data_IF_497506708841
#
_entry.id   IF_497506708841
#
_cell.length_a   1.000
_cell.length_b   1.000
_cell.length_c   1.000
_cell.angle_alpha   90.00
_cell.angle_beta   90.00
_cell.angle_gamma   90.00
#
_symmetry.space_group_name_H-M   'P 1'
#
loop_
_entity.id
_entity.type
_entity.pdbx_description
1 polymer ?
#
# COMPACT_ATOMS: atom_id res chain seq x y z
N UNK A 1 -38.42 -19.21 -9.53
CA UNK A 1 -37.74 -17.91 -9.61
C UNK A 1 -36.86 -18.13 -8.84
N UNK A 2 -35.40 -18.10 -8.90
CA UNK A 2 -34.37 -17.85 -8.67
C UNK A 2 -33.48 -16.48 -8.55
N UNK A 3 -33.98 -15.65 -7.63
CA UNK A 3 -33.53 -14.26 -7.75
C UNK A 3 -32.14 -14.21 -7.79
N UNK A 4 -31.94 -14.10 -8.81
CA UNK A 4 -30.22 -13.69 -9.24
C UNK A 4 -29.49 -12.51 -8.22
N UNK A 5 -29.77 -13.02 -7.10
CA UNK A 5 -28.29 -12.35 -6.00
C UNK A 5 -26.93 -12.37 -6.90
N UNK A 6 -26.70 -10.92 -7.21
CA UNK A 6 -25.74 -10.29 -7.62
C UNK A 6 -25.35 -9.90 -6.02
N UNK A 7 -24.51 -10.85 -5.58
CA UNK A 7 -23.26 -10.95 -4.59
C UNK A 7 -22.23 -9.95 -5.31
N UNK A 8 -22.50 -8.62 -5.12
CA UNK A 8 -21.70 -7.31 -5.21
C UNK A 8 -20.44 -8.13 -4.30
N UNK A 9 -18.95 -8.10 -5.14
CA UNK A 9 -17.89 -8.49 -4.38
C UNK A 9 -17.49 -7.47 -3.64
N UNK A 10 -17.69 -7.71 -2.61
CA UNK A 10 -17.46 -6.42 -1.62
C UNK A 10 -15.59 -6.27 -2.10
N UNK A 11 -15.20 -5.50 -2.34
CA UNK A 11 -13.77 -5.30 -2.42
C UNK A 11 -12.60 -5.72 -1.43
N UNK A 12 -11.78 -6.45 -1.82
CA UNK A 12 -11.28 -7.19 -0.87
C UNK A 12 -10.45 -6.12 0.05
N UNK A 13 -11.22 -5.41 0.86
CA UNK A 13 -10.89 -4.55 2.25
C UNK A 13 -9.21 -4.58 2.55
N UNK A 14 -8.67 -4.46 1.73
CA UNK A 14 -6.86 -4.37 2.56
C UNK A 14 -6.70 -3.30 3.57
N UNK A 15 -6.39 -4.06 4.23
CA UNK A 15 -6.44 -3.14 5.91
C UNK A 15 -4.59 -2.64 5.44
N UNK A 16 -4.49 -1.18 6.26
CA UNK A 16 -3.10 -0.83 6.30
C UNK A 16 -1.23 -1.79 6.62
N UNK A 17 -1.96 -2.91 7.27
CA UNK A 17 -1.18 -3.77 7.57
C UNK A 17 -0.92 -4.95 6.36
N UNK A 18 -2.05 -5.30 6.12
CA UNK A 18 -2.07 -6.08 4.77
C UNK A 18 -0.93 -5.78 3.74
N UNK A 19 -1.30 -4.18 3.04
CA UNK A 19 -0.59 -3.99 2.49
C UNK A 19 1.20 -3.56 2.55
N UNK A 20 1.14 -2.77 4.19
CA UNK A 20 2.70 -2.66 4.62
C UNK A 20 3.65 -4.41 4.77
N UNK A 21 2.83 -5.60 4.73
CA UNK A 21 3.23 -6.60 4.59
C UNK A 21 3.56 -7.25 3.13
N UNK A 22 2.58 -6.82 2.33
CA UNK A 22 3.38 -7.02 0.90
C UNK A 22 4.27 -6.46 0.15
N UNK A 23 3.82 -5.09 0.93
CA UNK A 23 5.16 -3.78 0.02
C UNK A 23 6.56 -4.55 0.66
N UNK A 24 6.77 -4.84 1.91
CA UNK A 24 8.27 -5.75 2.64
C UNK A 24 8.57 -6.80 1.43
N UNK A 25 7.22 -7.75 1.58
CA UNK A 25 7.84 -8.72 1.03
C UNK A 25 8.05 -8.68 -0.41
N UNK A 26 7.63 -7.26 -1.59
CA UNK A 26 7.84 -7.14 -2.55
C UNK A 26 9.21 -6.33 -2.94
N UNK A 27 9.81 -5.88 -1.84
CA UNK A 27 11.10 -5.51 -1.95
C UNK A 27 12.36 -5.85 -1.51
N UNK A 28 11.83 -7.30 -0.89
CA UNK A 28 12.80 -8.18 -0.38
C UNK A 28 12.67 -9.34 -1.38
N UNK A 29 11.84 -9.48 -2.68
CA UNK A 29 11.26 -9.77 -3.61
C UNK A 29 12.52 -10.15 -4.81
N UNK A 30 12.95 -8.93 -4.36
CA UNK A 30 14.12 -8.42 -5.65
C UNK A 30 15.53 -8.44 -5.31
N UNK A 31 15.57 -9.19 -3.95
CA UNK A 31 17.05 -9.13 -3.63
C UNK A 31 17.53 -10.58 -3.47
N UNK A 32 18.86 -10.52 -3.45
CA UNK A 32 19.76 -11.79 -3.88
C UNK A 32 20.07 -12.30 -2.65
N UNK A 33 20.63 -11.26 -1.44
CA UNK A 33 21.25 -11.70 -0.42
C UNK A 33 19.92 -12.09 0.65
N UNK A 34 19.89 -12.88 2.06
CA UNK A 34 19.11 -13.15 3.00
C UNK A 34 19.31 -11.89 3.87
N UNK A 35 17.92 -11.24 3.98
CA UNK A 35 17.95 -9.84 5.18
C UNK A 35 17.72 -10.05 6.55
N UNK A 36 18.66 -9.56 7.40
CA UNK A 36 19.08 -9.64 8.84
C UNK A 36 17.26 -9.59 9.32
N UNK A 37 16.80 -9.97 10.62
CA UNK A 37 15.57 -9.71 11.54
C UNK A 37 15.07 -7.68 11.34
N UNK A 38 16.35 -7.59 12.00
CA UNK A 38 16.40 -6.07 11.89
C UNK A 38 15.94 -4.80 11.21
N UNK A 39 16.43 -5.39 9.54
CA UNK A 39 15.98 -4.81 8.33
C UNK A 39 15.13 -4.72 8.02
N UNK A 40 14.57 -6.45 8.29
CA UNK A 40 13.05 -6.51 7.95
C UNK A 40 12.00 -5.88 8.85
N UNK A 41 11.98 -5.39 10.36
CA UNK A 41 11.33 -4.51 11.08
C UNK A 41 11.21 -3.29 10.25
N UNK A 42 13.14 -2.59 10.11
CA UNK A 42 13.55 -1.36 9.67
C UNK A 42 12.51 -0.53 8.15
N UNK A 43 12.43 -1.53 7.27
CA UNK A 43 11.50 -2.08 6.57
C UNK A 43 10.16 -2.16 6.35
N UNK A 44 9.67 -2.60 7.20
CA UNK A 44 8.14 -2.82 7.31
C UNK A 44 7.48 -1.55 7.83
N UNK A 45 8.02 -1.15 9.20
CA UNK A 45 7.53 0.21 10.02
C UNK A 45 7.52 1.18 8.68
N UNK A 46 8.99 1.07 7.79
CA UNK A 46 8.76 2.22 7.10
C UNK A 46 7.84 2.36 6.33
N UNK A 47 7.17 1.44 5.64
CA UNK A 47 6.23 0.86 4.96
C UNK A 47 5.04 1.16 5.39
N UNK A 48 4.81 0.59 6.79
CA UNK A 48 3.39 0.88 7.43
C UNK A 48 3.17 2.13 7.72
N UNK A 49 4.20 2.67 7.96
CA UNK A 49 4.29 4.25 8.51
C UNK A 49 3.99 5.00 7.31
N UNK A 50 4.55 5.06 5.99
CA UNK A 50 3.49 5.42 5.15
C UNK A 50 2.04 4.88 4.34
N UNK A 51 2.08 3.87 4.42
CA UNK A 51 0.07 2.95 4.08
C UNK A 51 -0.61 4.18 5.47
N UNK A 52 -0.21 3.83 6.80
CA UNK A 52 -0.69 5.23 7.55
C UNK A 52 -1.46 6.10 7.27
N UNK A 53 -0.44 7.03 6.73
CA UNK A 53 0.15 8.33 6.36
C UNK A 53 -0.58 8.60 4.98
N UNK A 54 -0.57 7.71 4.30
CA UNK A 54 -1.53 7.61 3.14
C UNK A 54 -2.85 7.90 3.39
N UNK A 55 -3.18 6.60 4.19
CA UNK A 55 -4.66 6.51 4.68
C UNK A 55 -5.05 7.49 5.40
N UNK A 56 -4.27 8.40 5.96
CA UNK A 56 -5.06 9.66 7.31
C UNK A 56 -5.13 10.71 5.93
N UNK A 57 -3.96 10.56 4.65
CA UNK A 57 -4.37 11.57 3.61
C UNK A 57 -5.36 11.62 2.89
N UNK A 58 -6.02 10.03 2.31
CA UNK A 58 -7.28 9.61 1.68
C UNK A 58 -8.02 9.80 2.77
N UNK A 59 -8.38 9.22 3.71
CA UNK A 59 -9.99 9.75 4.51
C UNK A 59 -10.02 11.23 4.70
N UNK A 60 -8.94 11.58 4.81
CA UNK A 60 -9.03 13.14 5.25
C UNK A 60 -9.44 13.70 4.02
N UNK A 61 -9.83 13.40 3.02
CA UNK A 61 -10.30 13.71 1.65
C UNK A 61 -9.29 14.25 0.50
N UNK A 62 -7.92 13.94 0.32
CA UNK A 62 -6.92 14.16 -0.62
C UNK A 62 -7.43 13.29 -1.56
N UNK A 63 -8.28 13.59 -2.56
CA UNK A 63 -8.38 12.99 -3.61
C UNK A 63 -7.40 12.39 -4.68
N UNK A 64 -7.54 11.41 -5.12
CA UNK A 64 -6.41 10.87 -6.21
C UNK A 64 -5.61 11.38 -7.06
N UNK A 65 -6.46 12.31 -6.95
CA UNK A 65 -5.93 13.23 -8.51
C UNK A 65 -4.85 14.19 -7.76
N UNK A 66 -4.47 14.14 -6.70
CA UNK A 66 -3.76 15.39 -6.02
C UNK A 66 -2.33 14.58 -5.09
N UNK A 67 -2.47 13.25 -5.39
CA UNK A 67 -1.14 12.21 -5.75
C UNK A 67 -0.30 13.02 -6.10
N UNK A 68 -0.14 12.90 -7.74
CA UNK A 68 0.52 13.36 -8.14
C UNK A 68 1.22 15.08 -8.58
N UNK A 69 0.65 15.04 -7.39
CA UNK A 69 1.16 16.82 -6.95
C UNK A 69 2.37 16.35 -5.95
N UNK A 70 2.46 15.31 -5.38
CA UNK A 70 2.92 14.58 -3.74
C UNK A 70 4.07 13.92 -4.61
N UNK A 71 4.17 13.36 -5.34
CA UNK A 71 5.11 12.85 -6.46
C UNK A 71 6.22 13.29 -5.92
N UNK A 72 7.35 13.27 -6.18
CA UNK A 72 8.61 13.64 -5.89
C UNK A 72 9.21 13.89 -7.13
N UNK A 73 9.20 15.12 -8.06
CA UNK A 73 9.25 15.56 -9.08
C UNK A 73 10.33 14.37 -10.07
N UNK A 74 11.20 13.93 -9.59
CA UNK A 74 11.84 12.50 -10.59
C UNK A 74 11.09 11.70 -11.11
N UNK A 75 9.92 11.29 -10.55
CA UNK A 75 8.49 10.44 -10.88
C UNK A 75 7.22 10.92 -11.62
N UNK A 76 7.34 11.95 -11.85
CA UNK A 76 6.28 12.78 -12.56
C UNK A 76 6.45 13.45 -14.06
N UNK A 77 7.93 12.91 -14.53
CA UNK A 77 8.32 12.56 -15.90
C UNK A 77 7.93 10.89 -16.14
N UNK A 78 6.94 10.52 -16.70
CA UNK A 78 7.03 9.20 -17.34
C UNK A 78 5.96 9.54 -18.49
#
# INVERSE_FOLDING_TARGET
>A
MEEDMKLKSTPIQRNEYDVAIELTNLYFSYRTDSPEVEEIQQVYARFYAVVCGMDVKFRNGIPVNKIEELLPEALKEK
#
